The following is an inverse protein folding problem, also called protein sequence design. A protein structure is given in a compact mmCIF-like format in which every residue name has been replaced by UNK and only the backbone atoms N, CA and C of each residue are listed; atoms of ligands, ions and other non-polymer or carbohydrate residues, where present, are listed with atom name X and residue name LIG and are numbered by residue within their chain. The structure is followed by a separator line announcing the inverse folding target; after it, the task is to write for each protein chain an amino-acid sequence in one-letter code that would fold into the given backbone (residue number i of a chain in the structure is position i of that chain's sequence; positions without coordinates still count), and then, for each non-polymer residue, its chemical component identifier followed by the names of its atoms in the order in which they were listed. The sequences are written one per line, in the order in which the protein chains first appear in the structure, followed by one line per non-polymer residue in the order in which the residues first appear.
data_IF_906328492120
#
_entry.id   IF_906328492120
#
_cell.length_a   1.000
_cell.length_b   1.000
_cell.length_c   1.000
_cell.angle_alpha   90.00
_cell.angle_beta   90.00
_cell.angle_gamma   90.00
#
_symmetry.space_group_name_H-M   'P 1'
#
loop_
_entity.id
_entity.type
_entity.pdbx_description
1 polymer ?
#
# COMPACT_ATOMS: atom_id res chain seq x y z
N UNK A 1 -24.50 -30.01 64.10
CA UNK A 1 -23.25 -29.91 63.50
C UNK A 1 -23.08 -30.58 61.82
N UNK A 2 -23.43 -30.20 60.77
CA UNK A 2 -22.85 -31.03 59.91
C UNK A 2 -21.93 -30.46 58.96
N UNK A 3 -20.67 -31.61 59.17
CA UNK A 3 -19.33 -30.79 58.23
C UNK A 3 -19.58 -31.70 56.99
N UNK A 4 -19.88 -30.85 55.93
CA UNK A 4 -19.88 -30.86 54.50
C UNK A 4 -18.57 -31.29 54.05
N UNK A 5 -18.23 -32.44 54.04
CA UNK A 5 -16.99 -32.96 52.95
C UNK A 5 -16.91 -32.55 52.05
N UNK A 6 -16.07 -31.29 51.57
CA UNK A 6 -15.26 -30.77 51.03
C UNK A 6 -14.38 -31.76 49.84
N UNK A 7 -14.66 -32.67 48.84
CA UNK A 7 -13.99 -33.37 48.33
C UNK A 7 -12.92 -32.94 47.50
N UNK A 8 -12.22 -31.86 47.57
CA UNK A 8 -10.73 -31.24 46.81
C UNK A 8 -10.38 -32.56 46.10
N UNK A 9 -11.07 -32.30 44.65
CA UNK A 9 -10.63 -33.58 43.96
C UNK A 9 -9.38 -32.84 43.45
N UNK A 10 -8.20 -33.75 43.52
CA UNK A 10 -6.86 -33.61 43.12
C UNK A 10 -6.96 -34.03 41.72
N UNK A 11 -6.06 -33.16 40.95
CA UNK A 11 -5.97 -32.95 39.49
C UNK A 11 -5.22 -34.61 39.21
N UNK A 12 -5.94 -35.82 38.10
CA UNK A 12 -5.52 -36.55 37.82
C UNK A 12 -4.11 -36.22 37.04
N UNK A 13 -3.29 -37.50 36.97
CA UNK A 13 -2.31 -37.47 35.90
C UNK A 13 -2.88 -36.73 34.84
N UNK A 14 -3.88 -37.43 34.04
CA UNK A 14 -4.56 -36.98 32.72
C UNK A 14 -4.45 -35.26 32.72
N UNK A 15 -5.12 -34.74 33.81
CA UNK A 15 -5.07 -33.33 33.33
C UNK A 15 -3.53 -32.80 33.80
N UNK A 16 -2.36 -33.06 34.67
CA UNK A 16 -1.46 -32.57 34.63
C UNK A 16 -0.96 -32.24 33.10
N UNK A 17 -0.89 -33.50 32.57
CA UNK A 17 -0.13 -33.58 31.43
C UNK A 17 -1.27 -32.34 30.28
N UNK A 18 -2.33 -32.79 30.64
CA UNK A 18 -2.95 -31.40 29.27
C UNK A 18 -2.51 -29.95 29.86
N UNK A 19 -2.46 -29.75 30.92
CA UNK A 19 -1.92 -28.62 31.58
C UNK A 19 -0.32 -27.86 30.96
N UNK A 20 0.41 -29.52 30.78
CA UNK A 20 1.54 -28.60 30.18
C UNK A 20 1.66 -28.92 28.79
N UNK A 21 1.04 -29.57 28.28
CA UNK A 21 0.81 -29.57 26.90
C UNK A 21 0.05 -28.06 26.17
N UNK A 22 -0.75 -27.35 27.06
CA UNK A 22 -1.41 -26.16 26.76
C UNK A 22 -0.16 -24.76 27.11
N UNK A 23 0.76 -25.07 28.41
CA UNK A 23 1.50 -24.21 28.51
C UNK A 23 2.97 -24.43 27.24
N UNK A 24 3.05 -25.44 26.72
CA UNK A 24 3.82 -25.30 25.78
C UNK A 24 3.31 -24.79 24.68
N UNK A 25 2.03 -25.15 24.25
CA UNK A 25 1.38 -24.34 23.36
C UNK A 25 1.28 -22.72 23.44
N UNK A 26 1.26 -22.57 24.10
CA UNK A 26 1.08 -21.08 25.00
C UNK A 26 2.02 -20.16 24.78
N UNK A 27 4.00 -20.81 25.05
CA UNK A 27 4.93 -20.30 24.91
C UNK A 27 5.28 -20.49 23.41
N UNK A 28 5.30 -21.64 22.67
CA UNK A 28 5.32 -21.64 21.34
C UNK A 28 4.59 -20.54 20.47
N UNK A 29 3.46 -20.53 20.74
CA UNK A 29 2.36 -19.28 20.13
C UNK A 29 2.81 -17.59 20.62
N UNK A 30 3.76 -17.90 21.84
CA UNK A 30 4.47 -16.40 22.49
C UNK A 30 5.74 -15.98 21.55
N UNK A 31 6.37 -17.37 21.39
CA UNK A 31 7.77 -17.32 20.43
C UNK A 31 7.44 -16.93 18.79
N UNK A 32 6.13 -16.57 18.16
CA UNK A 32 6.16 -16.45 16.95
C UNK A 32 6.32 -14.93 17.30
N UNK A 33 7.44 -15.18 16.54
CA UNK A 33 7.82 -13.31 16.26
C UNK A 33 6.55 -13.02 15.67
N UNK A 34 6.79 -11.42 16.10
CA UNK A 34 5.83 -10.28 15.41
C UNK A 34 6.13 -10.31 13.99
N UNK A 35 5.45 -11.40 13.13
CA UNK A 35 5.78 -11.37 11.76
C UNK A 35 5.22 -9.86 11.09
N UNK A 36 6.26 -9.14 10.86
CA UNK A 36 6.65 -7.69 10.35
C UNK A 36 6.64 -8.19 8.76
N UNK A 37 5.33 -8.49 8.53
CA UNK A 37 5.68 -8.60 6.96
C UNK A 37 6.48 -6.99 5.80
N UNK A 38 7.33 -7.25 5.45
CA UNK A 38 7.94 -6.15 4.58
C UNK A 38 7.58 -6.71 3.11
N UNK A 39 7.66 -5.46 2.55
CA UNK A 39 7.32 -5.42 0.89
C UNK A 39 8.76 -5.34 0.58
N UNK A 40 9.19 -5.91 -0.61
CA UNK A 40 10.48 -5.80 -1.27
C UNK A 40 10.37 -6.19 -2.72
N UNK A 41 10.69 -5.46 -3.58
CA UNK A 41 11.11 -5.52 -4.78
C UNK A 41 12.03 -4.81 -5.55
N UNK A 42 12.88 -5.03 -6.70
CA UNK A 42 13.66 -4.58 -7.74
C UNK A 42 12.85 -4.87 -9.10
N UNK A 43 12.88 -4.37 -9.93
CA UNK A 43 12.31 -4.58 -11.42
C UNK A 43 12.79 -3.15 -12.14
N UNK A 44 13.26 -3.24 -13.00
CA UNK A 44 13.99 -2.92 -14.72
C UNK A 44 12.65 -3.34 -15.76
N UNK A 45 11.81 -4.00 -15.24
CA UNK A 45 10.92 -4.54 -16.72
C UNK A 45 9.65 -4.74 -15.71
N UNK A 46 8.37 -4.41 -16.31
CA UNK A 46 6.98 -4.41 -15.89
C UNK A 46 6.00 -5.19 -16.86
N UNK A 47 6.24 -5.65 -17.60
CA UNK A 47 5.33 -6.68 -18.72
C UNK A 47 4.97 -7.06 -18.17
N UNK A 48 4.83 -8.39 -17.39
CA UNK A 48 4.35 -9.65 -16.15
C UNK A 48 4.63 -9.33 -15.12
N UNK A 49 3.78 -7.96 -14.33
CA UNK A 49 3.97 -7.70 -13.04
C UNK A 49 2.18 -7.66 -12.81
N UNK A 50 1.68 -8.84 -12.29
CA UNK A 50 0.37 -8.91 -11.64
C UNK A 50 -0.05 -8.33 -10.68
N UNK A 51 0.76 -7.95 -9.83
CA UNK A 51 0.63 -7.36 -8.32
C UNK A 51 0.21 -5.79 -8.46
N UNK A 52 0.65 -5.51 -9.96
CA UNK A 52 -0.04 -3.98 -10.06
C UNK A 52 -0.83 -3.26 -11.25
N UNK A 53 -2.03 -2.65 -10.57
CA UNK A 53 -2.90 -2.23 -11.19
C UNK A 53 -2.70 -1.18 -11.87
N UNK A 54 -2.80 -0.84 -13.22
CA UNK A 54 -3.18 -0.08 -14.06
C UNK A 54 -4.86 0.58 -14.25
N UNK A 55 -4.61 1.85 -14.02
CA UNK A 55 -5.41 2.60 -14.08
C UNK A 55 -5.31 4.18 -15.36
N UNK A 56 -6.71 4.40 -15.58
CA UNK A 56 -6.90 5.51 -16.46
C UNK A 56 -6.00 5.24 -18.16
N UNK A 57 -4.98 6.46 -18.26
CA UNK A 57 -4.46 6.37 -19.47
C UNK A 57 -3.09 5.04 -19.42
N UNK A 58 -3.18 4.69 -18.38
CA UNK A 58 -1.79 3.51 -18.39
C UNK A 58 -1.76 2.15 -19.07
N UNK A 59 -0.72 2.08 -19.52
CA UNK A 59 -0.28 0.71 -19.65
C UNK A 59 1.10 0.56 -19.77
N UNK A 60 1.29 -0.93 -20.09
CA UNK A 60 3.18 -1.40 -20.29
C UNK A 60 2.94 -1.21 -22.00
N UNK A 61 4.18 -0.50 -21.98
CA UNK A 61 5.17 -0.40 -23.53
C UNK A 61 6.37 -0.86 -23.27
N UNK A 62 6.89 -2.10 -24.01
CA UNK A 62 8.53 -2.37 -23.80
C UNK A 62 8.76 -2.26 -22.27
N UNK A 63 8.28 -3.11 -21.37
CA UNK A 63 8.45 -2.77 -20.21
C UNK A 63 8.41 -1.92 -19.21
N UNK A 64 7.51 -1.01 -19.53
CA UNK A 64 8.14 0.15 -19.04
C UNK A 64 6.17 1.31 -19.08
N UNK A 65 6.06 1.35 -17.88
CA UNK A 65 4.62 1.90 -17.17
C UNK A 65 4.96 3.21 -18.10
N UNK A 66 3.66 3.24 -18.78
CA UNK A 66 3.44 4.65 -19.67
C UNK A 66 2.12 5.19 -19.52
N UNK A 67 2.44 6.42 -19.54
CA UNK A 67 0.66 7.36 -19.23
C UNK A 67 1.01 7.67 -20.38
N UNK A 68 -0.18 7.43 -21.16
CA UNK A 68 -0.20 7.75 -23.01
C UNK A 68 -1.49 8.47 -23.29
N UNK A 69 -1.22 9.83 -24.04
CA UNK A 69 -1.90 10.69 -24.71
C UNK A 69 -2.39 9.98 -25.60
N UNK A 70 -3.66 9.14 -25.29
CA UNK A 70 -4.92 8.53 -26.13
C UNK A 70 -5.06 8.98 -27.54
N UNK A 71 -5.00 10.29 -27.87
CA UNK A 71 -5.11 10.86 -29.32
C UNK A 71 -4.58 12.12 -29.35
N UNK A 72 -4.23 11.76 -30.66
CA UNK A 72 -3.14 12.76 -30.97
C UNK A 72 -4.13 14.11 -31.85
N UNK A 73 -5.19 14.21 -32.01
CA UNK A 73 -6.49 14.45 -33.17
C UNK A 73 -7.31 15.47 -32.13
N UNK A 74 -7.22 14.87 -30.69
CA UNK A 74 -7.96 15.89 -29.51
C UNK A 74 -7.07 16.07 -28.03
N UNK A 75 -7.08 17.37 -28.14
CA UNK A 75 -5.76 17.40 -27.30
C UNK A 75 -6.44 17.24 -25.76
N UNK A 76 -7.03 15.91 -25.70
CA UNK A 76 -7.15 14.97 -24.77
C UNK A 76 -5.73 15.01 -23.64
N UNK A 77 -6.07 15.43 -22.23
CA UNK A 77 -5.03 15.36 -21.07
C UNK A 77 -5.27 13.83 -20.81
N UNK A 78 -3.99 13.23 -20.85
CA UNK A 78 -3.80 11.99 -20.52
C UNK A 78 -3.55 11.80 -18.86
N UNK A 79 -4.53 10.82 -17.85
CA UNK A 79 -4.18 10.77 -16.64
C UNK A 79 -4.39 9.50 -16.14
N UNK A 80 -2.95 8.96 -15.57
CA UNK A 80 -2.83 6.98 -15.25
C UNK A 80 -2.30 7.20 -13.95
N UNK A 81 -2.33 5.97 -13.40
CA UNK A 81 -1.49 5.40 -12.34
C UNK A 81 -1.18 3.99 -12.48
N UNK A 82 0.27 3.45 -11.42
CA UNK A 82 0.18 2.37 -11.35
C UNK A 82 -0.01 1.72 -10.30
N UNK A 83 -0.75 1.11 -9.64
CA UNK A 83 -0.16 0.56 -7.95
C UNK A 83 -0.40 -0.26 -7.56
N UNK A 84 0.57 -0.69 -6.56
CA UNK A 84 1.14 -1.88 -6.22
C UNK A 84 -0.55 -2.38 -5.20
N UNK A 85 -0.39 -3.25 -5.53
CA UNK A 85 -2.34 -4.09 -5.25
C UNK A 85 -1.88 -4.58 -4.12
N UNK A 86 -0.68 -4.95 -3.37
CA UNK A 86 -1.29 -5.57 -2.01
C UNK A 86 -1.33 -4.32 -1.10
N UNK A 87 -1.72 -4.47 0.08
CA UNK A 87 -1.98 -3.75 1.17
C UNK A 87 -0.84 -3.53 2.17
N UNK A 88 -0.25 -3.03 2.41
CA UNK A 88 0.72 -2.41 3.57
C UNK A 88 0.91 -1.49 4.67
N UNK A 89 0.88 -2.27 6.28
CA UNK A 89 0.80 -1.24 7.20
C UNK A 89 1.90 -0.33 7.57
N UNK A 90 1.82 1.19 7.17
CA UNK A 90 2.57 2.44 7.15
C UNK A 90 2.77 2.10 9.00
N UNK A 91 1.82 1.91 9.70
CA UNK A 91 1.81 2.12 11.15
C UNK A 91 0.59 1.17 11.86
N UNK A 92 1.32 0.79 13.05
CA UNK A 92 0.24 -0.40 13.70
C UNK A 92 -0.27 0.83 14.90
N UNK A 93 -1.64 0.90 14.89
CA UNK A 93 -2.38 1.52 15.80
C UNK A 93 -1.99 1.03 17.57
N UNK A 94 -2.00 -0.34 17.25
CA UNK A 94 -1.74 -1.28 18.70
C UNK A 94 -0.05 -0.98 18.93
N UNK A 95 0.63 -1.18 18.06
CA UNK A 95 2.03 -1.31 18.13
C UNK A 95 2.79 -0.12 18.34
N UNK A 96 2.06 1.13 18.11
CA UNK A 96 2.78 2.28 17.72
C UNK A 96 3.98 2.17 16.80
N UNK A 97 4.21 1.25 16.21
CA UNK A 97 5.14 1.25 15.87
C UNK A 97 5.15 2.20 14.11
N UNK A 98 5.89 2.78 13.76
CA UNK A 98 6.11 3.15 11.90
C UNK A 98 6.84 1.86 11.22
N UNK A 99 6.53 2.07 10.02
CA UNK A 99 7.25 1.49 8.98
C UNK A 99 8.27 2.65 8.38
N UNK A 100 9.42 1.82 8.18
CA UNK A 100 10.40 2.70 7.70
C UNK A 100 10.00 2.14 5.82
N UNK A 101 10.17 2.68 4.95
CA UNK A 101 10.20 2.67 3.31
C UNK A 101 11.42 3.56 3.03
N UNK A 102 12.19 2.80 1.78
CA UNK A 102 13.04 3.19 0.85
C UNK A 102 12.80 3.07 -0.32
N UNK A 103 12.82 3.71 -1.67
CA UNK A 103 12.01 3.70 -3.02
C UNK A 103 12.77 4.71 -3.74
N UNK A 104 13.34 3.51 -4.90
CA UNK A 104 14.04 4.21 -6.07
C UNK A 104 13.57 3.45 -7.58
N UNK A 105 12.99 4.78 -7.96
CA UNK A 105 12.58 4.76 -9.23
C UNK A 105 13.37 5.66 -10.46
N UNK A 106 13.24 5.36 -11.56
CA UNK A 106 13.65 6.08 -12.53
C UNK A 106 12.27 6.12 -13.82
N UNK A 107 12.00 7.37 -14.19
CA UNK A 107 11.13 8.24 -15.53
C UNK A 107 11.70 9.17 -16.14
N UNK A 108 10.74 9.09 -16.97
CA UNK A 108 11.59 10.29 -18.00
C UNK A 108 9.90 11.30 -19.14
N UNK A 109 10.03 12.20 -18.37
CA UNK A 109 9.42 12.62 -19.39
C UNK A 109 9.44 13.39 -20.64
N UNK A 110 8.89 12.74 -22.05
CA UNK A 110 8.95 13.35 -22.78
C UNK A 110 8.11 14.01 -23.74
N UNK A 111 8.11 15.57 -24.36
CA UNK A 111 7.45 16.21 -24.48
C UNK A 111 7.84 16.31 -26.22
N UNK A 112 6.91 16.27 -27.50
CA UNK A 112 6.96 16.58 -28.13
C UNK A 112 7.09 17.78 -29.48
N UNK A 113 6.58 18.66 -28.57
CA UNK A 113 7.03 19.94 -28.50
C UNK A 113 7.56 20.86 -27.28
N UNK A 114 8.62 21.01 -27.03
CA UNK A 114 9.06 22.24 -25.83
C UNK A 114 8.14 23.04 -25.05
N UNK A 115 6.95 23.35 -26.01
CA UNK A 115 6.45 24.88 -25.47
C UNK A 115 4.67 23.77 -24.46
N UNK A 116 4.92 23.13 -25.20
CA UNK A 116 3.78 21.98 -24.43
C UNK A 116 4.28 21.19 -23.37
N UNK A 117 4.45 21.66 -22.04
CA UNK A 117 4.95 20.91 -21.04
C UNK A 117 3.75 21.13 -20.14
N UNK A 118 3.31 20.09 -19.12
CA UNK A 118 2.64 19.92 -17.77
C UNK A 118 1.95 18.72 -18.30
N UNK A 119 1.36 18.01 -17.22
CA UNK A 119 1.16 18.29 -16.44
C UNK A 119 2.35 18.61 -14.97
N UNK A 120 2.51 16.28 -14.79
CA UNK A 120 3.68 16.27 -14.04
C UNK A 120 3.65 14.39 -13.35
N UNK A 121 4.62 14.41 -12.67
CA UNK A 121 4.30 12.85 -12.11
C UNK A 121 4.63 13.03 -10.79
N UNK A 122 3.91 11.78 -10.02
CA UNK A 122 4.32 11.87 -8.75
C UNK A 122 4.32 10.31 -8.13
N UNK A 123 5.18 10.20 -7.33
CA UNK A 123 5.24 8.70 -6.17
C UNK A 123 4.25 9.32 -5.53
N UNK A 124 2.91 7.96 -4.75
CA UNK A 124 2.47 8.50 -4.33
C UNK A 124 1.82 7.07 -2.67
N UNK A 125 1.82 7.20 -1.64
CA UNK A 125 0.98 6.61 -0.65
C UNK A 125 -0.37 7.22 -0.05
N UNK A 126 -1.41 6.25 -0.50
CA UNK A 126 -2.38 6.62 -0.07
C UNK A 126 -3.55 4.92 0.46
N UNK A 127 -4.45 5.76 1.64
CA UNK A 127 -5.51 4.46 2.32
C UNK A 127 -5.85 3.84 1.19
N UNK A 128 -6.17 2.26 1.22
CA UNK A 128 -6.96 1.67 0.54
C UNK A 128 -8.59 1.73 0.26
N UNK A 129 -8.60 1.76 -1.16
CA UNK A 129 -9.78 2.77 -1.47
C UNK A 129 -10.40 3.70 -1.62
N UNK A 130 -9.22 4.90 -1.12
CA UNK A 130 -8.86 6.11 -1.30
C UNK A 130 -9.13 6.25 -3.35
N UNK A 131 -10.18 6.58 -3.38
CA UNK A 131 -10.92 6.65 -4.54
C UNK A 131 -9.78 7.90 -5.33
N UNK A 132 -8.74 7.63 -5.77
CA UNK A 132 -7.10 8.11 -6.49
C UNK A 132 -8.30 7.98 -7.88
N UNK A 133 -9.35 9.14 -8.31
CA UNK A 133 -10.18 9.33 -9.18
C UNK A 133 -10.66 10.78 -9.49
N UNK A 134 -8.96 11.42 -9.33
CA UNK A 134 -8.94 12.97 -9.16
C UNK A 134 -8.82 13.57 -10.48
N UNK A 135 -9.38 14.83 -10.42
CA UNK A 135 -9.05 15.45 -11.90
C UNK A 135 -7.43 15.56 -12.40
N UNK A 136 -7.93 15.65 -13.83
CA UNK A 136 -6.47 15.60 -14.25
C UNK A 136 -6.08 17.15 -14.52
N UNK A 137 -4.71 17.60 -15.19
CA UNK A 137 -4.06 18.45 -14.86
C UNK A 137 -3.19 18.56 -13.77
N UNK A 138 -3.21 19.87 -13.21
CA UNK A 138 -2.00 19.92 -11.82
C UNK A 138 -2.72 19.46 -10.82
N UNK A 139 -3.92 18.70 -11.05
CA UNK A 139 -3.59 18.01 -9.50
C UNK A 139 -3.46 16.45 -9.93
N UNK A 140 -2.47 15.78 -10.79
CA UNK A 140 -1.89 14.65 -11.24
C UNK A 140 -2.90 13.54 -10.90
N UNK A 141 -3.84 13.63 -11.07
CA UNK A 141 -5.28 12.56 -10.98
C UNK A 141 -5.23 11.90 -9.61
N UNK A 142 -4.76 13.17 -8.75
CA UNK A 142 -4.67 12.48 -6.94
C UNK A 142 -5.40 13.00 -6.49
N UNK A 143 -5.68 14.23 -6.14
CA UNK A 143 -7.05 15.08 -6.12
C UNK A 143 -8.08 15.74 -6.58
N UNK A 144 -9.45 16.10 -5.89
CA UNK A 144 -10.30 15.99 -7.02
C UNK A 144 -10.13 17.78 -7.73
N UNK A 145 -9.99 18.59 -6.84
CA UNK A 145 -9.27 19.61 -6.77
C UNK A 145 -7.81 20.46 -6.00
N UNK A 146 -7.30 20.90 -7.27
CA UNK A 146 -6.22 21.51 -6.79
C UNK A 146 -6.05 22.83 -6.56
N UNK A 147 -6.97 23.46 -6.64
CA UNK A 147 -7.21 25.12 -6.71
C UNK A 147 -8.00 25.42 -5.14
N UNK A 148 -8.15 24.66 -3.98
CA UNK A 148 -8.73 25.03 -3.10
C UNK A 148 -8.01 23.92 -1.71
N UNK A 149 -7.93 24.55 -0.65
CA UNK A 149 -7.67 23.87 0.19
C UNK A 149 -8.80 22.49 0.62
N UNK A 150 -8.28 21.29 -0.38
CA UNK A 150 -8.84 19.97 -0.36
C UNK A 150 -8.20 19.13 0.19
N UNK A 151 -8.20 18.98 1.49
CA UNK A 151 -7.65 17.93 2.27
C UNK A 151 -8.28 16.45 2.24
N UNK A 152 -7.16 16.10 1.24
CA UNK A 152 -7.74 14.44 1.13
C UNK A 152 -6.32 13.36 2.35
N UNK A 153 -7.42 13.19 3.39
CA UNK A 153 -6.63 12.25 4.31
C UNK A 153 -6.14 11.14 3.85
N UNK A 154 -4.95 10.76 4.61
CA UNK A 154 -4.20 9.49 3.93
C UNK A 154 -3.93 9.35 2.71
N UNK A 155 -4.05 10.49 1.93
CA UNK A 155 -2.65 10.68 0.62
C UNK A 155 -1.43 11.55 1.08
N UNK A 156 -0.28 10.72 0.67
CA UNK A 156 1.33 11.74 0.66
C UNK A 156 1.93 11.63 -0.60
N UNK A 157 2.31 12.12 -1.19
CA UNK A 157 3.13 12.51 -2.03
C UNK A 157 4.16 12.93 -2.34
N UNK A 158 4.99 13.01 -3.40
CA UNK A 158 6.10 13.61 -3.93
C UNK A 158 5.82 13.42 -5.61
N UNK A 159 5.88 15.26 -5.88
CA UNK A 159 5.67 15.17 -6.89
C UNK A 159 6.44 16.01 -7.61
N UNK A 160 6.71 15.79 -8.85
CA UNK A 160 7.98 16.16 -9.96
C UNK A 160 6.46 17.03 -10.90
N UNK A 161 6.47 18.36 -11.01
CA UNK A 161 5.86 19.42 -11.63
C UNK A 161 6.54 19.37 -12.74
N UNK A 162 5.91 20.05 -14.25
CA UNK A 162 6.66 20.55 -15.10
C UNK A 162 6.01 21.34 -15.98
N UNK A 163 4.70 22.32 -15.17
CA UNK A 163 3.35 22.99 -16.03
C UNK A 163 3.75 24.89 -15.29
#
# INVERSE_FOLDING_TARGET
MAVTNLSIITPTFHHKKLIAFLLVLIYLFLLLPNLQCSISFNRTDFADWPEIKLYGNTSVINGTFAILNTDPKKKTRGTGRAVFGEEFNLWGPLTRKIADFDTRFSFSMLSGDATVMGDGFAFFLANNGTLVGASGGGCLGLIPNCGGNTMESGLVAVEFDNF
#
